data_IF_304638320852
#
_entry.id   IF_304638320852
#
_cell.length_a   1.000
_cell.length_b   1.000
_cell.length_c   1.000
_cell.angle_alpha   90.00
_cell.angle_beta   90.00
_cell.angle_gamma   90.00
#
_symmetry.space_group_name_H-M   'P 1'
#
loop_
_entity.id
_entity.type
_entity.pdbx_description
1 polymer ?
#
# COMPACT_ATOMS: atom_id res chain seq x y z
N UNK A 1 -44.43 -7.25 37.47
CA UNK A 1 -44.14 -6.39 36.10
C UNK A 1 -44.54 -7.21 34.27
N UNK A 2 -44.46 -8.11 34.22
CA UNK A 2 -44.73 -8.88 32.80
C UNK A 2 -45.84 -9.45 32.68
N UNK A 3 -46.88 -8.66 33.86
CA UNK A 3 -48.88 -9.11 32.98
C UNK A 3 -49.46 -8.25 31.96
N UNK A 4 -50.01 -8.57 30.90
CA UNK A 4 -50.52 -7.65 30.12
C UNK A 4 -51.62 -6.71 31.19
N UNK A 5 -51.17 -5.41 30.96
CA UNK A 5 -51.99 -4.86 31.98
C UNK A 5 -53.66 -4.10 31.13
N UNK A 6 -53.94 -5.30 30.10
CA UNK A 6 -55.58 -5.57 30.00
C UNK A 6 -55.37 -3.93 28.73
N UNK A 7 -54.36 -3.70 28.15
CA UNK A 7 -53.80 -2.47 26.95
C UNK A 7 -53.73 -3.49 25.97
N UNK A 8 -55.36 -3.17 24.81
CA UNK A 8 -55.19 -3.59 23.61
C UNK A 8 -54.45 -2.89 22.73
N UNK A 9 -53.04 -3.37 22.23
CA UNK A 9 -52.62 -2.64 21.18
C UNK A 9 -52.81 -3.42 19.48
N UNK A 10 -53.30 -2.36 18.83
CA UNK A 10 -53.82 -2.17 17.48
C UNK A 10 -52.78 -2.82 16.13
N UNK A 11 -53.05 -3.77 15.39
CA UNK A 11 -51.91 -3.99 14.74
C UNK A 11 -51.58 -2.45 13.94
N UNK A 12 -50.46 -2.22 13.19
CA UNK A 12 -50.02 -1.18 12.98
C UNK A 12 -50.32 -1.14 11.56
N UNK A 13 -50.52 0.21 11.01
CA UNK A 13 -51.01 0.87 9.83
C UNK A 13 -49.80 0.49 8.85
N UNK A 14 -48.52 1.00 9.16
CA UNK A 14 -47.38 0.25 8.47
C UNK A 14 -46.36 0.56 9.14
N UNK A 15 -45.26 -0.51 8.73
CA UNK A 15 -43.68 -1.12 9.20
C UNK A 15 -42.67 -0.92 8.00
N UNK A 16 -41.17 -0.34 8.86
CA UNK A 16 -40.62 -0.80 7.63
C UNK A 16 -38.98 -1.06 8.66
N UNK A 17 -38.28 -1.99 7.88
CA UNK A 17 -37.43 -2.68 8.51
C UNK A 17 -36.23 -2.62 7.72
N UNK A 18 -35.43 -2.03 7.92
CA UNK A 18 -34.32 -1.46 7.44
C UNK A 18 -32.92 -2.25 7.36
N UNK A 19 -32.45 -2.71 6.17
CA UNK A 19 -31.55 -3.39 6.23
C UNK A 19 -29.93 -3.35 5.39
N UNK A 20 -29.42 -2.03 6.62
CA UNK A 20 -27.87 -1.57 6.77
C UNK A 20 -26.61 -2.41 5.73
N UNK A 21 -26.51 -3.40 6.65
CA UNK A 21 -25.46 -4.52 6.16
C UNK A 21 -25.66 -5.29 4.44
N UNK A 22 -27.00 -5.24 3.95
CA UNK A 22 -27.04 -5.84 2.01
C UNK A 22 -27.18 -4.30 1.81
N UNK A 23 -27.43 -3.09 2.57
CA UNK A 23 -27.14 -2.03 1.23
C UNK A 23 -25.82 -1.99 0.44
N UNK A 24 -26.31 -2.09 -0.65
CA UNK A 24 -24.65 -2.11 -1.59
C UNK A 24 -24.42 -0.27 -1.53
N UNK A 25 -24.70 0.53 -1.04
CA UNK A 25 -24.08 2.06 -0.69
C UNK A 25 -23.58 2.28 0.78
N UNK A 26 -23.87 1.30 1.30
CA UNK A 26 -23.63 1.46 2.72
C UNK A 26 -22.89 0.38 3.40
N UNK A 27 -23.07 -0.94 2.92
CA UNK A 27 -22.46 -2.62 3.42
C UNK A 27 -22.17 -2.03 5.23
N UNK A 28 -23.07 -1.86 5.80
CA UNK A 28 -23.00 -1.31 7.58
C UNK A 28 -23.56 -0.39 7.66
N UNK A 29 -23.69 0.01 9.09
CA UNK A 29 -24.17 0.84 9.93
C UNK A 29 -23.50 2.22 9.85
N UNK A 30 -22.02 1.70 10.58
CA UNK A 30 -21.03 2.89 10.64
C UNK A 30 -19.82 1.72 11.63
N UNK A 31 -18.90 2.43 11.65
CA UNK A 31 -17.25 2.37 11.63
C UNK A 31 -17.35 1.79 13.87
N UNK A 32 -16.51 1.02 14.03
CA UNK A 32 -16.13 0.74 15.21
C UNK A 32 -14.65 0.12 14.87
N UNK A 33 -14.10 0.41 16.32
CA UNK A 33 -12.47 0.00 16.58
C UNK A 33 -12.53 -1.68 16.72
N UNK A 34 -12.49 -2.59 15.41
CA UNK A 34 -12.25 -3.71 15.65
C UNK A 34 -11.52 -4.39 16.63
N UNK A 35 -11.19 -5.88 17.00
CA UNK A 35 -10.17 -6.79 17.43
C UNK A 35 -9.22 -6.23 16.65
N UNK A 36 -7.66 -6.03 17.49
CA UNK A 36 -6.65 -5.68 16.78
C UNK A 36 -6.46 -4.36 15.82
N UNK A 37 -7.49 -3.67 16.06
CA UNK A 37 -7.58 -2.14 15.46
C UNK A 37 -7.51 -1.57 16.58
N UNK A 38 -7.03 -0.04 16.39
CA UNK A 38 -6.89 0.88 17.22
C UNK A 38 -7.74 2.46 17.02
N UNK A 39 -7.61 3.29 17.75
CA UNK A 39 -7.88 5.18 17.24
C UNK A 39 -7.34 5.51 15.95
N UNK A 40 -5.85 4.85 15.73
CA UNK A 40 -4.98 5.40 15.63
C UNK A 40 -5.69 4.93 13.34
N UNK A 41 -6.33 3.57 13.10
CA UNK A 41 -6.61 3.32 12.16
C UNK A 41 -7.61 4.54 11.35
N UNK A 42 -8.18 5.16 12.41
CA UNK A 42 -9.13 6.82 11.82
C UNK A 42 -7.75 7.71 10.99
N UNK A 43 -6.64 7.80 11.68
CA UNK A 43 -5.44 8.72 10.95
C UNK A 43 -5.39 8.38 9.94
N UNK A 44 -5.24 6.98 9.85
CA UNK A 44 -4.72 6.22 8.87
C UNK A 44 -5.04 6.72 7.21
N UNK A 45 -6.76 6.52 7.65
CA UNK A 45 -8.20 6.52 6.70
C UNK A 45 -8.34 7.86 5.98
N UNK A 46 -8.03 9.04 7.25
CA UNK A 46 -7.93 10.03 7.03
C UNK A 46 -6.55 10.93 6.35
N UNK A 47 -5.63 10.19 5.97
CA UNK A 47 -4.16 10.33 5.67
C UNK A 47 -4.75 10.79 3.95
N UNK A 48 -4.16 12.22 3.16
CA UNK A 48 -4.41 12.26 2.13
C UNK A 48 -3.50 11.34 0.93
N UNK A 49 -3.56 10.81 -0.27
CA UNK A 49 -3.31 10.27 -1.37
C UNK A 49 -2.27 10.98 -2.48
N UNK A 50 -1.36 11.48 -2.24
CA UNK A 50 -0.44 12.20 -3.31
C UNK A 50 -1.08 13.52 -3.74
N UNK A 51 -1.75 14.29 -2.34
CA UNK A 51 -2.40 15.60 -2.51
C UNK A 51 -3.36 15.28 -3.15
N UNK A 52 -3.91 14.33 -4.02
CA UNK A 52 -4.99 14.13 -5.18
C UNK A 52 -5.86 13.29 -4.50
N UNK A 53 -6.24 12.49 -3.82
CA UNK A 53 -7.13 11.69 -3.61
C UNK A 53 -7.20 12.28 -1.52
N UNK A 54 -8.35 12.72 -1.17
CA UNK A 54 -8.52 13.08 0.21
C UNK A 54 -10.19 12.09 1.12
N UNK A 55 -10.37 11.68 1.86
CA UNK A 55 -11.02 11.22 2.68
C UNK A 55 -11.99 11.87 3.84
N UNK A 56 -12.92 11.96 3.52
CA UNK A 56 -13.76 12.50 4.47
C UNK A 56 -15.33 11.04 5.09
N UNK A 57 -16.08 11.71 6.08
CA UNK A 57 -16.50 10.55 6.47
C UNK A 57 -16.65 10.56 7.99
N UNK A 58 -17.65 9.66 8.50
CA UNK A 58 -16.88 9.26 10.00
C UNK A 58 -15.94 8.17 10.22
N UNK A 59 -15.78 7.00 9.05
CA UNK A 59 -14.62 6.68 9.55
C UNK A 59 -13.41 6.93 9.53
N UNK A 60 -13.83 8.69 9.30
CA UNK A 60 -12.07 9.42 9.21
C UNK A 60 -12.07 10.47 10.29
N UNK A 61 -12.75 10.12 11.37
CA UNK A 61 -12.83 10.85 12.57
C UNK A 61 -12.72 10.22 13.70
N UNK A 62 -10.95 10.24 14.13
CA UNK A 62 -10.82 9.82 15.79
C UNK A 62 -11.39 10.32 16.84
N UNK A 63 -11.69 11.58 16.77
CA UNK A 63 -12.11 11.80 18.11
C UNK A 63 -13.98 12.14 17.94
N UNK A 64 -14.49 11.41 16.83
CA UNK A 64 -16.08 11.49 16.84
C UNK A 64 -16.49 10.32 15.77
N UNK A 65 -15.92 9.16 16.05
CA UNK A 65 -16.52 8.45 15.21
C UNK A 65 -17.81 7.70 15.23
N UNK A 66 -18.33 7.25 13.89
CA UNK A 66 -19.83 6.64 14.37
C UNK A 66 -20.81 7.66 14.32
N UNK A 67 -20.59 8.91 14.15
CA UNK A 67 -21.27 10.12 14.19
C UNK A 67 -21.41 10.80 12.78
N UNK A 68 -22.62 11.36 12.58
CA UNK A 68 -23.07 12.65 11.93
C UNK A 68 -22.06 14.07 12.06
N UNK A 69 -21.89 14.10 13.14
CA UNK A 69 -21.29 15.65 13.06
C UNK A 69 -19.87 15.22 13.05
N UNK A 70 -19.01 13.70 13.38
CA UNK A 70 -18.02 13.89 12.91
C UNK A 70 -17.55 13.39 11.14
N UNK A 71 -18.68 13.25 10.39
CA UNK A 71 -18.89 13.09 9.25
C UNK A 71 -18.95 14.50 8.53
N UNK A 72 -19.34 15.58 9.22
CA UNK A 72 -19.54 17.09 9.23
C UNK A 72 -18.43 17.15 9.43
N UNK A 73 -17.41 17.70 10.25
CA UNK A 73 -16.18 18.25 10.74
C UNK A 73 -15.05 17.64 9.74
N UNK A 74 -14.99 16.06 9.58
CA UNK A 74 -14.18 15.64 8.56
C UNK A 74 -14.21 15.92 6.84
N UNK A 75 -15.60 16.44 6.87
CA UNK A 75 -15.72 17.05 5.44
C UNK A 75 -15.10 18.75 5.26
N UNK A 76 -15.41 19.45 6.49
CA UNK A 76 -15.01 20.45 6.68
C UNK A 76 -13.33 20.57 6.88
N UNK A 77 -12.52 19.89 7.07
CA UNK A 77 -11.17 19.19 6.83
C UNK A 77 -10.79 19.10 6.14
N UNK A 78 -11.10 18.01 4.86
CA UNK A 78 -10.71 17.65 3.54
C UNK A 78 -11.15 18.87 2.75
N UNK A 79 -12.00 19.53 2.86
CA UNK A 79 -12.51 20.87 1.49
C UNK A 79 -11.31 21.65 2.20
N UNK A 80 -10.69 22.31 3.42
CA UNK A 80 -9.65 23.04 3.50
C UNK A 80 -8.63 22.32 3.07
N UNK A 81 -8.28 21.91 3.29
CA UNK A 81 -7.37 20.94 2.58
C UNK A 81 -6.97 20.97 1.05
N UNK A 82 -8.44 20.19 0.56
CA UNK A 82 -8.25 20.68 -1.00
C UNK A 82 -7.61 21.95 -1.44
N UNK A 83 -8.58 22.88 -0.85
CA UNK A 83 -8.47 24.51 -1.22
C UNK A 83 -6.98 25.03 -0.72
N UNK A 84 -6.07 24.47 0.22
CA UNK A 84 -4.84 24.61 0.13
C UNK A 84 -3.70 23.96 -0.92
N UNK A 85 -4.45 23.09 -1.31
CA UNK A 85 -3.67 22.08 -2.41
C UNK A 85 -3.90 22.35 -3.92
N UNK A 86 -5.01 23.25 -4.03
CA UNK A 86 -5.04 23.53 -5.36
C UNK A 86 -4.52 25.11 -5.40
N UNK A 87 -4.54 26.30 -4.40
CA UNK A 87 -4.08 27.04 -4.27
C UNK A 87 -2.34 27.04 -4.63
N UNK A 88 -1.81 25.88 -4.03
CA UNK A 88 -0.36 25.61 -3.83
C UNK A 88 -0.08 25.02 -5.62
N UNK A 89 -1.15 24.22 -6.00
CA UNK A 89 -0.58 24.12 -7.84
C UNK A 89 -1.12 25.18 -8.46
N UNK A 90 -1.60 26.28 -8.06
CA UNK A 90 -2.10 27.19 -8.58
C UNK A 90 -0.66 28.30 -8.95
N UNK A 91 -0.29 28.52 -7.65
CA UNK A 91 0.55 29.44 -7.48
C UNK A 91 2.20 29.27 -7.89
N UNK A 92 2.34 27.67 -8.10
CA UNK A 92 3.57 27.06 -8.23
C UNK A 92 3.68 26.14 -9.09
N UNK A 93 3.36 26.18 -10.49
CA UNK A 93 3.16 25.29 -11.33
C UNK A 93 4.77 24.32 -11.74
N UNK A 94 5.78 25.12 -11.45
CA UNK A 94 6.85 24.15 -11.56
C UNK A 94 7.43 24.01 -10.16
N UNK A 95 6.94 23.51 -8.64
CA UNK A 95 7.23 22.84 -7.89
C UNK A 95 5.93 21.48 -8.02
N UNK A 96 5.27 21.56 -8.87
CA UNK A 96 4.13 20.78 -8.67
C UNK A 96 4.52 19.16 -9.28
N UNK A 97 6.02 18.97 -10.13
CA UNK A 97 6.63 18.39 -10.40
C UNK A 97 7.08 17.48 -8.83
N UNK A 98 7.18 15.78 -8.70
CA UNK A 98 7.32 15.17 -7.65
C UNK A 98 7.73 15.40 -6.22
N UNK A 99 7.82 16.63 -5.92
CA UNK A 99 7.76 17.22 -4.68
C UNK A 99 6.28 16.66 -3.89
N UNK A 100 5.95 15.51 -3.81
CA UNK A 100 5.01 15.34 -2.38
C UNK A 100 5.82 15.75 -1.28
N UNK A 101 5.27 16.50 -0.43
CA UNK A 101 5.47 17.93 0.48
C UNK A 101 5.82 16.52 1.85
N UNK A 102 7.00 16.76 1.85
CA UNK A 102 7.76 15.97 3.49
C UNK A 102 9.15 15.27 2.86
N UNK A 103 10.10 15.60 3.72
CA UNK A 103 11.73 15.03 3.64
C UNK A 103 11.23 13.61 3.44
N UNK A 104 10.30 13.06 3.84
CA UNK A 104 10.06 11.39 4.13
C UNK A 104 9.64 11.01 2.85
N UNK A 105 8.82 11.84 2.09
CA UNK A 105 8.31 11.02 1.08
C UNK A 105 9.48 10.92 -0.21
N UNK A 106 10.75 11.43 -0.57
CA UNK A 106 11.57 11.74 -1.32
C UNK A 106 12.78 10.28 -0.67
N UNK A 107 12.55 9.65 0.40
CA UNK A 107 13.45 8.76 0.86
C UNK A 107 12.35 6.99 0.56
N UNK A 108 10.97 7.11 0.54
CA UNK A 108 10.20 6.32 0.16
C UNK A 108 10.27 5.93 -1.62
N UNK A 109 10.22 7.31 -2.33
CA UNK A 109 10.39 7.21 -3.50
C UNK A 109 11.69 6.67 -4.21
N UNK A 110 12.94 7.01 -3.49
CA UNK A 110 14.60 7.08 -4.05
C UNK A 110 14.57 5.33 -3.41
N UNK A 111 13.73 4.52 -2.38
CA UNK A 111 14.07 3.11 -2.02
C UNK A 111 13.46 2.64 -3.08
N UNK A 112 12.17 2.69 -3.58
CA UNK A 112 11.69 1.92 -4.65
C UNK A 112 12.21 2.34 -5.87
N UNK A 113 12.67 3.05 -6.85
CA UNK A 113 13.49 3.42 -7.59
C UNK A 113 13.78 1.38 -8.03
N UNK A 114 14.89 0.91 -7.19
CA UNK A 114 14.98 -0.14 -7.46
C UNK A 114 15.15 -1.17 -6.09
N UNK A 115 13.40 -1.79 -6.49
CA UNK A 115 13.34 -3.04 -5.38
C UNK A 115 13.82 -4.17 -5.52
N UNK A 116 13.92 -5.01 -4.05
CA UNK A 116 14.51 -6.02 -4.13
C UNK A 116 13.71 -7.52 -5.34
N UNK A 117 12.62 -7.00 -5.29
CA UNK A 117 11.58 -7.82 -5.83
C UNK A 117 10.40 -6.98 -6.45
N UNK A 118 9.89 -7.78 -8.03
CA UNK A 118 8.60 -6.88 -8.43
C UNK A 118 7.57 -8.10 -8.64
N UNK A 119 6.26 -7.93 -8.55
CA UNK A 119 5.32 -8.94 -9.27
C UNK A 119 3.67 -8.08 -9.71
N UNK A 120 3.52 -7.69 -10.81
CA UNK A 120 2.77 -6.72 -11.26
C UNK A 120 3.19 -5.33 -10.70
N UNK A 121 2.36 -4.85 -10.23
CA UNK A 121 2.36 -3.38 -9.37
C UNK A 121 2.41 -3.80 -8.19
N UNK A 122 3.36 -4.76 -7.53
CA UNK A 122 3.73 -4.77 -6.32
C UNK A 122 4.77 -4.48 -6.30
N UNK A 123 5.70 -4.20 -5.75
CA UNK A 123 7.41 -3.52 -5.77
C UNK A 123 7.82 -4.12 -3.94
N UNK A 124 8.28 -4.57 -3.59
CA UNK A 124 9.08 -5.05 -2.51
C UNK A 124 10.66 -4.94 -2.16
N UNK A 125 10.55 -4.31 -0.66
CA UNK A 125 12.00 -3.95 -0.55
C UNK A 125 12.41 -4.95 0.91
N UNK A 126 13.29 -5.75 1.37
CA UNK A 126 13.43 -6.08 2.43
C UNK A 126 13.99 -5.50 2.95
N UNK A 127 13.65 -5.75 5.03
CA UNK A 127 15.12 -5.93 6.26
C UNK A 127 16.49 -5.96 5.33
N UNK A 128 17.72 -5.76 5.77
CA UNK A 128 19.01 -5.83 4.97
C UNK A 128 19.63 -7.31 6.40
N UNK A 129 18.66 -7.37 7.53
CA UNK A 129 19.13 -8.17 8.55
C UNK A 129 18.96 -9.54 7.82
N UNK A 130 19.70 -10.47 8.93
CA UNK A 130 19.70 -11.82 8.15
C UNK A 130 18.25 -12.77 7.62
N UNK A 131 17.96 -13.59 7.06
CA UNK A 131 17.03 -13.88 6.16
C UNK A 131 15.61 -14.59 6.71
N UNK A 132 15.45 -14.29 7.79
CA UNK A 132 14.23 -15.24 8.37
C UNK A 132 13.36 -14.82 7.74
N UNK A 133 12.36 -16.23 7.90
CA UNK A 133 10.69 -16.08 7.03
C UNK A 133 9.90 -14.63 7.61
N UNK A 134 10.37 -14.24 9.21
CA UNK A 134 9.71 -13.43 9.69
C UNK A 134 10.64 -12.00 9.56
N UNK A 135 11.82 -11.59 9.19
CA UNK A 135 12.00 -10.56 8.78
C UNK A 135 10.93 -9.73 7.57
N UNK A 136 10.86 -8.49 8.58
CA UNK A 136 9.75 -7.53 7.60
C UNK A 136 10.36 -6.75 6.53
N UNK A 137 9.56 -6.28 5.45
CA UNK A 137 9.67 -5.39 4.70
C UNK A 137 8.85 -4.25 4.16
N UNK A 138 8.88 -3.53 3.31
CA UNK A 138 7.89 -2.42 2.98
C UNK A 138 7.63 -3.27 1.27
N UNK A 139 6.16 -3.15 1.51
CA UNK A 139 5.58 -3.41 -0.05
C UNK A 139 5.06 -1.93 -1.05
N UNK A 140 5.31 -1.65 -1.55
CA UNK A 140 4.67 -0.48 -2.57
C UNK A 140 3.70 -1.28 -3.84
N UNK A 141 2.57 -0.83 -3.66
CA UNK A 141 1.33 -1.19 -4.32
C UNK A 141 0.84 0.07 -5.38
N UNK A 142 1.36 -0.14 -7.04
CA UNK A 142 0.90 1.27 -7.69
C UNK A 142 -0.78 0.92 -8.30
N UNK A 143 -1.19 2.29 -8.19
CA UNK A 143 -2.46 1.92 -8.86
C UNK A 143 -2.69 3.12 -10.09
N UNK A 144 -2.70 2.96 -11.12
CA UNK A 144 -2.95 3.51 -12.61
C UNK A 144 -2.59 2.34 -13.57
N UNK A 145 -2.47 2.97 -14.77
CA UNK A 145 -2.24 2.30 -16.18
C UNK A 145 -1.05 2.57 -15.97
N UNK A 146 0.23 1.86 -16.43
CA UNK A 146 2.07 2.17 -16.48
C UNK A 146 1.78 2.97 -17.93
N UNK A 147 0.73 2.45 -18.99
CA UNK A 147 1.16 3.02 -20.25
C UNK A 147 0.87 3.95 -20.28
N UNK A 148 0.26 4.89 -19.36
CA UNK A 148 -0.36 6.27 -19.90
C UNK A 148 0.91 6.71 -18.87
N UNK A 149 0.73 6.88 -17.49
CA UNK A 149 1.50 6.69 -16.39
C UNK A 149 3.41 7.15 -17.12
N UNK A 150 3.67 6.73 -17.65
CA UNK A 150 5.16 7.06 -18.05
C UNK A 150 4.82 7.87 -19.44
N UNK A 151 4.07 7.98 -20.24
CA UNK A 151 4.07 9.11 -20.96
C UNK A 151 3.44 10.40 -20.31
N UNK A 152 2.74 10.30 -19.21
CA UNK A 152 2.72 11.70 -18.98
C UNK A 152 3.68 12.01 -17.85
N UNK A 153 4.56 11.04 -17.18
CA UNK A 153 5.97 11.80 -16.73
C UNK A 153 7.07 12.37 -17.34
N UNK A 154 6.71 11.55 -18.52
CA UNK A 154 7.59 12.80 -19.82
C UNK A 154 7.31 14.03 -20.16
N UNK A 155 5.77 14.21 -19.82
CA UNK A 155 5.56 15.60 -20.14
C UNK A 155 6.35 16.66 -19.30
N UNK A 156 6.54 17.93 -19.78
CA UNK A 156 6.95 18.88 -19.09
C UNK A 156 6.01 19.39 -18.35
N UNK A 157 4.54 19.09 -18.21
CA UNK A 157 4.17 19.41 -17.25
C UNK A 157 2.84 18.03 -17.10
N UNK A 158 3.02 17.22 -16.09
CA UNK A 158 2.06 15.92 -16.23
C UNK A 158 0.31 17.03 -15.69
N UNK A 159 0.04 15.82 -16.23
CA UNK A 159 -1.77 15.95 -15.87
C UNK A 159 -1.45 15.53 -13.99
N UNK A 160 -2.06 15.94 -12.85
CA UNK A 160 -1.54 15.20 -12.13
C UNK A 160 -2.86 14.46 -11.91
N UNK A 161 -4.07 14.28 -12.38
CA UNK A 161 -5.02 13.33 -12.50
C UNK A 161 -4.88 12.13 -13.36
N UNK A 162 -3.66 11.90 -14.18
CA UNK A 162 -3.28 10.80 -14.68
C UNK A 162 -1.92 10.37 -13.79
N UNK A 163 -1.11 10.83 -12.70
CA UNK A 163 -0.16 10.14 -11.95
C UNK A 163 -0.85 8.74 -11.86
N UNK A 164 0.41 8.15 -11.56
CA UNK A 164 0.05 6.49 -10.66
C UNK A 164 -0.37 6.94 -9.25
N UNK A 165 -1.08 5.86 -8.37
CA UNK A 165 -1.06 6.41 -6.61
C UNK A 165 -0.74 5.19 -6.48
N UNK A 166 0.12 5.83 -5.27
CA UNK A 166 0.81 4.80 -4.64
C UNK A 166 0.69 4.43 -3.24
N UNK A 167 0.68 3.06 -2.72
CA UNK A 167 0.00 2.35 -1.47
C UNK A 167 1.07 2.04 -0.47
N UNK A 168 1.35 1.75 0.77
CA UNK A 168 1.97 0.85 1.00
C UNK A 168 1.21 0.64 2.10
N UNK A 169 2.65 -0.73 2.33
CA UNK A 169 2.41 -1.00 3.95
C UNK A 169 3.77 -1.97 4.40
N UNK A 170 3.65 -2.68 5.92
CA UNK A 170 4.89 -3.31 5.99
C UNK A 170 4.25 -4.91 5.96
N UNK A 171 5.03 -5.61 5.84
CA UNK A 171 4.65 -7.24 5.10
C UNK A 171 6.04 -8.24 5.35
N UNK A 172 5.93 -8.98 5.96
CA UNK A 172 6.78 -10.29 6.46
C UNK A 172 7.06 -10.71 4.79
N UNK A 173 8.32 -10.99 5.11
CA UNK A 173 9.44 -11.85 4.05
C UNK A 173 8.03 -13.74 3.55
N UNK A 174 7.82 -13.76 4.53
CA UNK A 174 6.59 -14.89 4.46
C UNK A 174 5.69 -14.57 3.97
N UNK A 175 5.14 -13.77 3.95
CA UNK A 175 3.86 -13.27 3.48
C UNK A 175 3.74 -12.77 2.17
N UNK A 176 4.93 -12.21 1.62
CA UNK A 176 5.62 -11.66 -0.24
C UNK A 176 5.77 -13.43 -0.85
N UNK A 177 6.25 -14.33 -0.57
CA UNK A 177 6.40 -15.63 -1.22
C UNK A 177 5.05 -16.01 -0.82
N UNK A 178 3.82 -16.03 -0.11
CA UNK A 178 2.69 -16.09 -0.18
C UNK A 178 2.21 -15.41 -1.43
N UNK A 179 1.83 -14.47 -1.23
CA UNK A 179 1.35 -13.10 -2.40
C UNK A 179 2.17 -13.51 -3.69
N UNK A 180 3.64 -14.07 -3.86
CA UNK A 180 4.08 -14.68 -5.30
C UNK A 180 3.60 -15.63 -6.08
N UNK A 181 2.81 -16.80 -4.67
CA UNK A 181 2.11 -18.04 -5.44
C UNK A 181 0.81 -17.88 -5.51
N UNK A 182 0.65 -16.45 -5.81
CA UNK A 182 -1.29 -16.43 -6.34
C UNK A 182 -1.06 -15.79 -7.37
N UNK A 183 -1.73 -16.67 -8.05
CA UNK A 183 -2.41 -16.74 -9.72
C UNK A 183 -3.91 -16.28 -10.02
N UNK A 184 -4.00 -15.29 -10.87
CA UNK A 184 -4.94 -14.93 -11.28
C UNK A 184 -4.66 -13.30 -10.95
N UNK A 185 -3.56 -12.32 -10.82
CA UNK A 185 -2.77 -11.46 -11.18
C UNK A 185 -3.16 -10.34 -9.86
N UNK A 186 -2.81 -8.95 -10.16
CA UNK A 186 -2.77 -7.97 -9.31
C UNK A 186 -4.09 -7.90 -8.17
N UNK A 187 -5.07 -8.06 -8.77
CA UNK A 187 -6.76 -7.96 -8.44
C UNK A 187 -6.95 -9.17 -7.49
N UNK A 188 -6.60 -10.51 -7.88
CA UNK A 188 -6.24 -11.61 -6.17
C UNK A 188 -5.83 -11.27 -5.42
N UNK A 189 -3.98 -10.88 -6.17
CA UNK A 189 -3.05 -10.56 -5.01
C UNK A 189 -3.76 -9.36 -4.19
N UNK A 190 -4.15 -8.08 -4.55
CA UNK A 190 -4.89 -7.17 -3.87
C UNK A 190 -6.04 -7.32 -3.19
N UNK A 191 -6.95 -8.45 -3.55
CA UNK A 191 -7.77 -9.01 -2.77
C UNK A 191 -7.22 -9.87 -1.10
N UNK A 192 -6.37 -10.80 -1.76
CA UNK A 192 -5.35 -11.47 -0.40
C UNK A 192 -4.88 -10.91 0.31
N UNK A 193 -4.32 -9.77 0.15
CA UNK A 193 -3.64 -8.57 0.75
C UNK A 193 -4.70 -7.90 1.80
N UNK A 194 -5.59 -7.86 1.49
CA UNK A 194 -6.45 -7.02 2.25
C UNK A 194 -7.36 -7.93 2.97
N UNK A 195 -8.20 -9.28 2.23
CA UNK A 195 -9.08 -9.93 2.89
C UNK A 195 -8.17 -11.05 3.78
N UNK A 196 -7.51 -11.99 3.17
CA UNK A 196 -6.64 -12.89 3.50
C UNK A 196 -5.79 -12.79 4.65
N UNK A 197 -4.86 -11.47 4.46
CA UNK A 197 -4.07 -11.46 5.12
C UNK A 197 -4.46 -10.02 6.55
N UNK A 198 -5.45 -9.50 5.90
CA UNK A 198 -5.99 -8.13 7.07
C UNK A 198 -5.03 -7.13 6.99
N UNK A 199 -3.85 -7.03 5.90
CA UNK A 199 -3.34 -6.25 5.82
C UNK A 199 -3.80 -4.51 5.25
N UNK A 200 -3.72 -3.55 5.81
CA UNK A 200 -3.95 -2.09 5.56
C UNK A 200 -3.16 -1.14 5.00
N UNK A 201 -3.21 -0.82 3.26
CA UNK A 201 -2.76 0.16 2.72
C UNK A 201 -2.81 1.20 2.93
N UNK A 202 -1.53 1.85 3.55
CA UNK A 202 -1.38 3.18 3.37
C UNK A 202 -1.26 4.47 2.52
N UNK A 203 -0.95 5.73 2.77
CA UNK A 203 -0.22 6.51 2.36
C UNK A 203 1.22 6.56 2.90
N UNK A 204 2.02 7.14 2.57
CA UNK A 204 3.37 7.35 3.07
C UNK A 204 3.75 7.94 4.34
N UNK A 205 2.79 8.71 4.47
CA UNK A 205 3.39 9.66 5.82
C UNK A 205 2.95 8.89 6.64
N UNK A 206 1.31 7.71 6.73
CA UNK A 206 1.25 6.91 7.63
C UNK A 206 2.28 5.59 7.56
N UNK A 207 2.57 4.89 6.57
CA UNK A 207 3.70 4.21 6.63
C UNK A 207 4.92 4.83 7.45
N UNK A 208 5.31 6.14 7.31
CA UNK A 208 6.58 6.81 7.46
C UNK A 208 6.54 6.52 9.36
N UNK A 209 5.67 6.49 9.86
CA UNK A 209 4.66 7.11 11.16
C UNK A 209 5.11 5.27 12.08
N UNK A 210 4.26 4.33 11.22
CA UNK A 210 4.36 3.05 11.46
C UNK A 210 5.70 2.53 11.15
N UNK A 211 6.99 2.90 10.19
CA UNK A 211 7.24 1.91 10.09
C UNK A 211 9.51 2.86 9.66
N UNK A 212 8.86 4.10 10.48
CA UNK A 212 10.03 4.62 10.74
C UNK A 212 11.43 3.93 10.57
N UNK A 213 11.70 3.17 11.79
CA UNK A 213 12.78 2.41 11.55
C UNK A 213 13.06 1.27 10.89
N UNK A 214 12.21 1.17 10.30
CA UNK A 214 12.66 0.02 9.23
C UNK A 214 13.04 0.33 8.05
N UNK A 215 12.10 2.06 8.42
CA UNK A 215 12.74 2.60 6.44
C UNK A 215 13.79 2.82 6.88
N UNK A 216 14.91 3.37 7.63
CA UNK A 216 15.55 4.08 8.09
C UNK A 216 17.18 3.07 8.04
N UNK A 217 16.67 2.30 8.66
CA UNK A 217 17.50 0.49 8.76
C UNK A 217 17.97 0.37 7.02
N UNK A 218 16.71 0.02 6.47
CA UNK A 218 17.02 -0.24 5.38
C UNK A 218 17.67 1.00 4.37
N UNK A 219 17.15 2.35 4.45
CA UNK A 219 17.67 3.28 3.67
C UNK A 219 19.58 3.31 3.84
N UNK A 220 19.82 3.28 5.18
CA UNK A 220 21.07 3.35 6.06
C UNK A 220 21.75 2.21 5.13
N UNK A 221 20.97 0.86 5.06
CA UNK A 221 22.08 0.03 4.18
C UNK A 221 22.39 0.21 3.21
N UNK A 222 21.21 0.46 1.94
CA UNK A 222 21.07 0.70 0.92
C UNK A 222 22.31 1.99 0.37
N UNK A 223 22.55 3.18 1.45
CA UNK A 223 23.47 4.24 0.95
C UNK A 223 25.06 3.35 0.53
N UNK A 224 25.64 2.10 1.55
CA UNK A 224 26.54 1.47 1.74
C UNK A 224 26.74 1.17 0.21
N UNK A 225 25.60 0.09 -0.19
CA UNK A 225 25.92 -0.22 -1.76
C UNK A 225 25.94 0.30 -2.55
N UNK A 226 25.87 1.49 -2.62
CA UNK A 226 25.83 2.22 -4.21
C UNK A 226 27.39 2.77 -4.79
N UNK A 227 27.96 2.33 -3.71
CA UNK A 227 29.62 2.40 -4.71
C UNK A 227 30.03 1.42 -5.11
N UNK A 228 29.98 0.03 -4.84
CA UNK A 228 30.50 -1.05 -5.32
C UNK A 228 30.07 -2.15 -6.55
N UNK A 229 28.63 -1.43 -6.85
CA UNK A 229 28.67 -2.03 -8.13
C UNK A 229 28.56 -1.97 -9.73
N UNK A 230 29.28 -2.11 -10.14
CA UNK A 230 29.51 -1.96 -11.55
C UNK A 230 28.75 -2.95 -12.27
N UNK A 231 27.57 -2.89 -12.95
CA UNK A 231 26.58 -3.59 -13.78
C UNK A 231 27.51 -3.74 -14.52
N UNK A 232 27.83 -4.81 -14.69
CA UNK A 232 28.55 -5.81 -16.46
C UNK A 232 27.10 -6.25 -17.03
N UNK A 233 26.61 -6.24 -18.43
CA UNK A 233 25.86 -6.56 -18.43
C UNK A 233 26.76 -7.67 -19.71
N UNK A 234 26.44 -8.86 -19.03
CA UNK A 234 26.83 -10.28 -20.18
C UNK A 234 25.68 -10.55 -20.89
N UNK A 235 25.35 -10.49 -22.12
CA UNK A 235 24.27 -10.85 -22.79
C UNK A 235 24.88 -11.87 -23.33
N UNK A 236 23.77 -13.05 -23.20
CA UNK A 236 24.52 -15.01 -24.06
C UNK A 236 22.87 -14.63 -24.16
N UNK A 237 22.28 -15.19 -26.05
CA UNK A 237 21.22 -15.09 -25.88
C UNK A 237 20.70 -16.41 -25.57
N UNK A 238 19.47 -16.45 -25.16
CA UNK A 238 18.47 -17.55 -25.00
C UNK A 238 18.11 -18.13 -23.45
N UNK A 239 18.62 -17.49 -22.69
CA UNK A 239 18.22 -18.69 -21.41
C UNK A 239 18.45 -17.79 -20.17
N UNK A 240 17.64 -16.93 -19.45
CA UNK A 240 17.82 -16.32 -18.49
C UNK A 240 18.09 -16.92 -16.95
N UNK A 241 19.58 -17.28 -16.42
CA UNK A 241 19.72 -17.10 -15.32
C UNK A 241 19.51 -16.25 -14.45
N UNK A 242 19.43 -16.38 -13.29
CA UNK A 242 19.81 -15.36 -12.22
C UNK A 242 21.30 -15.72 -11.35
N UNK A 243 22.17 -15.08 -11.74
CA UNK A 243 23.33 -14.97 -10.99
C UNK A 243 23.56 -14.08 -10.25
N UNK A 244 23.86 -14.56 -8.88
CA UNK A 244 23.66 -13.46 -7.92
C UNK A 244 25.46 -14.05 -7.26
N UNK A 245 26.50 -13.46 -8.13
CA UNK A 245 27.61 -13.40 -7.10
C UNK A 245 27.65 -12.79 -6.09
N UNK A 246 27.88 -13.22 -4.91
CA UNK A 246 28.51 -12.58 -4.08
C UNK A 246 29.94 -12.63 -3.75
N UNK A 247 30.65 -11.54 -3.85
CA UNK A 247 32.35 -11.87 -3.59
C UNK A 247 32.87 -12.21 -1.90
N UNK A 248 33.41 -12.95 -1.86
CA UNK A 248 34.82 -13.26 -0.97
C UNK A 248 34.22 -13.69 0.45
N UNK A 249 34.37 -14.96 0.80
CA UNK A 249 35.67 -15.82 1.20
C UNK A 249 34.84 -17.04 1.09
N UNK A 250 35.76 -18.30 0.95
CA UNK A 250 36.20 -19.58 0.75
C UNK A 250 35.38 -19.98 -0.24
N UNK A 251 36.18 -20.47 -1.18
CA UNK A 251 35.80 -21.44 -2.27
C UNK A 251 35.75 -23.23 -1.24
N UNK A 252 35.43 -24.05 -1.32
CA UNK A 252 35.41 -25.21 -1.67
C UNK A 252 33.95 -25.89 -1.68
N UNK A 253 34.25 -26.92 -2.95
CA UNK A 253 33.16 -27.82 -3.13
C UNK A 253 30.96 -27.37 -3.30
N UNK A 254 31.08 -27.25 -4.67
CA UNK A 254 29.45 -27.75 -4.52
C UNK A 254 29.49 -29.33 -6.10
N UNK A 255 29.33 -30.41 -5.62
CA UNK A 255 29.41 -31.37 -6.45
C UNK A 255 28.51 -31.41 -7.49
N UNK A 256 28.49 -31.40 -9.00
CA UNK A 256 27.99 -32.17 -9.77
C UNK A 256 26.96 -33.22 -9.63
N UNK A 257 25.75 -32.80 -9.33
CA UNK A 257 24.94 -34.25 -9.42
C UNK A 257 23.96 -33.96 -10.91
N UNK A 258 24.80 -35.00 -11.49
CA UNK A 258 24.43 -35.49 -13.10
C UNK A 258 22.86 -35.89 -13.11
N UNK A 259 22.38 -35.36 -13.73
CA UNK A 259 20.59 -35.34 -14.26
C UNK A 259 20.70 -36.18 -16.08
N UNK A 260 21.34 -37.40 -16.12
CA UNK A 260 21.27 -38.07 -17.36
C UNK A 260 20.09 -38.19 -17.92
N UNK A 261 19.98 -38.57 -19.18
CA UNK A 261 19.12 -39.12 -20.17
C UNK A 261 17.53 -38.52 -19.29
N UNK A 262 17.07 -37.76 -20.83
CA UNK A 262 15.99 -38.48 -21.77
C UNK A 262 15.80 -37.68 -23.02
N UNK A 263 16.77 -38.78 -23.40
CA UNK A 263 17.01 -39.24 -25.42
C UNK A 263 15.89 -38.10 -26.56
N UNK A 264 16.57 -37.65 -27.35
CA UNK A 264 15.32 -37.32 -28.40
C UNK A 264 14.96 -38.64 -29.13
N UNK A 265 14.22 -38.70 -29.91
CA UNK A 265 13.92 -38.84 -31.19
C UNK A 265 12.21 -38.09 -31.64
#
# INVERSE_FOLDING_TARGET
>A
IFHPKGVIVPDPIQSICTRWGSDPLSYGSYSHVSVHSSGHDYDILAENVGNRLFFAGEATSRQYPATMHGAFLSGLREASRIYRSARIQQNNPRKTMLKNVGPNNDILADLFKRPDLESGNFAFIFDPSPESLQSMGLLQVTFGHAEESYKELLNSYPNPTKLPLQLYTIISREQVQQLQQIEGGDKSRLSYLAKGLGLKLMGSNALYNAGNTLISSIAYSRKGRGKNRIITWVCVPHFCYLAICRTEYEAEEFACVECLNARLR
#
